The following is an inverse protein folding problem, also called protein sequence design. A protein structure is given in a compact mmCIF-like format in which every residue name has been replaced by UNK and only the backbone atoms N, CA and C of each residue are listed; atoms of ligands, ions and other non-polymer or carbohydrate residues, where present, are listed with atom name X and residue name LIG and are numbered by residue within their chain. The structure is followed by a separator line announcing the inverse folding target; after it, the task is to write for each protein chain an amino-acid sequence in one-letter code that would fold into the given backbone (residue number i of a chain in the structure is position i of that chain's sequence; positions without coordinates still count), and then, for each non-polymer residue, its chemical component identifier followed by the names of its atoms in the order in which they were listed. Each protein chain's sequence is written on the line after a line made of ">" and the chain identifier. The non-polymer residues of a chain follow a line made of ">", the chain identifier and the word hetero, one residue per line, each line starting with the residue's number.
data_IF_466754976488
#
_entry.id   IF_466754976488
#
_cell.length_a   1.000
_cell.length_b   1.000
_cell.length_c   1.000
_cell.angle_alpha   90.00
_cell.angle_beta   90.00
_cell.angle_gamma   90.00
#
_symmetry.space_group_name_H-M   'P 1'
#
loop_
_entity.id
_entity.type
_entity.pdbx_description
1 polymer ?
#
# COMPACT_ATOMS: atom_id res chain seq x y z
N UNK A 1 19.01 9.84 -11.34
CA UNK A 1 17.89 10.30 -10.36
C UNK A 1 16.85 9.63 -9.79
N UNK A 2 16.08 9.24 -10.62
CA UNK A 2 15.08 8.07 -10.68
C UNK A 2 15.55 7.07 -9.27
N UNK A 3 16.87 6.52 -9.44
CA UNK A 3 17.31 5.23 -8.41
C UNK A 3 17.45 5.96 -6.91
N UNK A 4 18.18 7.10 -6.89
CA UNK A 4 18.13 8.02 -5.77
C UNK A 4 17.20 8.28 -4.61
N UNK A 5 16.01 8.64 -5.43
CA UNK A 5 14.54 8.90 -5.18
C UNK A 5 14.10 7.26 -4.87
N UNK A 6 13.75 6.20 -5.32
CA UNK A 6 13.30 5.33 -5.09
C UNK A 6 14.53 5.16 -3.64
N UNK A 7 15.81 4.38 -3.72
CA UNK A 7 16.55 3.94 -2.52
C UNK A 7 15.66 5.06 -1.29
N UNK A 8 15.52 6.05 -1.32
CA UNK A 8 15.50 6.74 -0.02
C UNK A 8 13.67 7.22 0.09
N UNK A 9 13.21 6.76 -0.33
CA UNK A 9 11.77 5.86 -0.31
C UNK A 9 11.89 4.79 0.63
N UNK A 10 12.24 4.15 -0.28
CA UNK A 10 12.83 2.55 0.69
C UNK A 10 13.12 2.73 2.15
N UNK A 11 14.56 3.80 2.16
CA UNK A 11 14.81 3.91 3.77
C UNK A 11 14.11 4.22 4.53
N UNK A 12 12.98 5.37 4.01
CA UNK A 12 12.39 6.39 4.33
C UNK A 12 10.81 4.68 5.08
N UNK A 13 11.19 3.56 4.71
CA UNK A 13 10.27 2.46 4.42
C UNK A 13 8.70 2.70 3.70
N UNK A 14 8.84 3.47 2.51
CA UNK A 14 7.58 4.10 1.49
C UNK A 14 7.76 3.27 0.32
N UNK A 15 6.86 2.43 0.20
CA UNK A 15 6.67 1.72 -0.88
C UNK A 15 6.71 2.47 -2.45
N UNK A 16 7.89 2.22 -2.94
CA UNK A 16 8.20 3.20 -4.01
C UNK A 16 7.73 2.43 -5.71
N UNK A 17 6.52 3.14 -5.67
CA UNK A 17 6.08 3.17 -7.07
C UNK A 17 6.74 3.72 -8.09
N UNK A 18 6.54 3.54 -9.23
CA UNK A 18 5.87 1.56 -9.60
C UNK A 18 6.65 0.63 -9.71
N UNK A 19 7.71 0.45 -8.66
CA UNK A 19 8.58 -0.79 -8.41
C UNK A 19 7.95 -1.52 -7.77
N UNK A 20 7.93 -2.65 -8.32
CA UNK A 20 7.07 -3.50 -7.39
C UNK A 20 8.71 -4.67 -7.09
N UNK A 21 8.17 -5.43 -5.36
CA UNK A 21 9.01 -5.85 -4.84
C UNK A 21 10.36 -6.86 -5.77
N UNK A 22 9.76 -7.38 -6.30
CA UNK A 22 10.89 -8.23 -7.69
C UNK A 22 11.96 -7.38 -7.87
N UNK A 23 11.46 -6.45 -8.48
CA UNK A 23 12.48 -5.30 -9.16
C UNK A 23 13.30 -4.77 -8.09
N UNK A 24 13.11 -4.79 -6.77
CA UNK A 24 13.74 -4.01 -6.31
C UNK A 24 14.73 -5.00 -5.46
N UNK A 25 14.20 -6.52 -5.10
CA UNK A 25 15.16 -7.50 -4.74
C UNK A 25 16.12 -7.96 -5.98
N UNK A 26 16.36 -7.55 -7.01
CA UNK A 26 16.89 -8.06 -8.26
C UNK A 26 17.99 -6.50 -8.14
N UNK A 27 17.21 -5.32 -7.58
CA UNK A 27 18.46 -4.35 -7.73
C UNK A 27 19.50 -4.72 -6.29
N UNK A 28 18.40 -4.45 -5.69
CA UNK A 28 19.42 -4.95 -4.13
C UNK A 28 20.86 -5.76 -3.93
N UNK A 29 20.18 -6.67 -4.91
CA UNK A 29 21.66 -8.22 -5.41
C UNK A 29 21.79 -8.11 -6.03
N UNK A 30 22.39 -6.67 -6.76
CA UNK A 30 23.21 -6.31 -7.45
C UNK A 30 22.95 -6.96 -9.34
N UNK A 31 21.73 -6.81 -9.29
CA UNK A 31 20.93 -7.47 -10.59
C UNK A 31 21.10 -9.11 -10.80
N UNK A 32 21.37 -10.10 -9.52
CA UNK A 32 20.80 -11.15 -9.08
C UNK A 32 19.59 -12.15 -9.25
N UNK A 33 19.21 -12.06 -10.20
CA UNK A 33 18.39 -13.13 -10.78
C UNK A 33 18.06 -14.28 -10.00
N UNK A 34 18.81 -15.07 -9.00
CA UNK A 34 19.06 -16.19 -8.26
C UNK A 34 18.54 -15.47 -6.99
N UNK A 35 18.21 -14.18 -6.52
CA UNK A 35 17.82 -13.33 -5.44
C UNK A 35 16.17 -13.56 -5.68
N UNK A 36 15.07 -13.52 -6.53
CA UNK A 36 13.70 -14.32 -6.59
C UNK A 36 13.80 -15.72 -5.99
N UNK A 37 14.39 -16.33 -5.08
CA UNK A 37 13.97 -17.42 -4.42
C UNK A 37 12.50 -18.09 -4.83
N UNK A 38 12.67 -19.25 -5.04
CA UNK A 38 11.09 -19.80 -4.53
C UNK A 38 9.91 -19.65 -3.51
N UNK A 39 10.44 -19.32 -2.39
CA UNK A 39 9.67 -18.59 -1.15
C UNK A 39 9.69 -17.21 -1.35
N UNK A 40 10.27 -16.34 -1.68
CA UNK A 40 10.18 -15.12 -2.10
C UNK A 40 9.04 -15.11 -3.44
N UNK A 41 9.05 -15.71 -4.68
CA UNK A 41 8.03 -15.30 -5.33
C UNK A 41 6.77 -16.17 -5.04
N UNK A 42 7.10 -17.43 -4.65
CA UNK A 42 5.71 -17.95 -3.61
C UNK A 42 5.03 -16.95 -2.79
N UNK A 43 5.54 -15.95 -2.03
CA UNK A 43 5.35 -15.11 -0.58
C UNK A 43 4.21 -13.79 -2.02
N UNK A 44 5.13 -13.09 -2.74
CA UNK A 44 5.06 -11.61 -3.46
C UNK A 44 3.84 -12.24 -4.91
N UNK A 45 3.64 -13.50 -5.23
CA UNK A 45 3.59 -13.25 -6.69
C UNK A 45 2.79 -15.15 -6.56
N UNK A 46 1.85 -15.57 -5.65
CA UNK A 46 1.33 -16.67 -5.87
C UNK A 46 0.97 -17.44 -6.66
N UNK A 47 0.17 -16.61 -7.17
CA UNK A 47 0.34 -17.27 -8.76
C UNK A 47 0.93 -17.82 -10.16
N UNK A 48 2.02 -17.03 -9.89
CA UNK A 48 3.08 -17.17 -10.65
C UNK A 48 3.75 -18.50 -10.48
N UNK A 49 4.15 -18.26 -8.96
CA UNK A 49 4.31 -19.30 -8.19
C UNK A 49 3.89 -21.07 -9.04
N UNK A 50 2.79 -21.02 -9.13
CA UNK A 50 2.22 -22.03 -9.08
C UNK A 50 2.10 -22.33 -10.81
N UNK A 51 1.97 -21.38 -11.58
CA UNK A 51 2.23 -21.21 -12.98
C UNK A 51 3.49 -21.44 -13.46
N UNK A 52 4.53 -21.39 -12.71
CA UNK A 52 5.55 -21.86 -13.22
C UNK A 52 6.18 -23.54 -12.65
N UNK A 53 5.70 -24.35 -11.83
CA UNK A 53 5.68 -25.20 -10.85
C UNK A 53 4.71 -25.84 -12.08
N UNK A 54 3.77 -25.83 -12.95
CA UNK A 54 2.94 -26.20 -13.86
C UNK A 54 3.74 -26.14 -14.95
N UNK A 55 4.36 -25.17 -15.19
CA UNK A 55 5.28 -25.21 -16.43
C UNK A 55 6.41 -26.01 -16.48
N UNK A 56 7.07 -26.30 -14.97
CA UNK A 56 8.03 -27.53 -14.69
C UNK A 56 7.82 -28.80 -14.68
N UNK A 57 7.00 -29.05 -13.71
CA UNK A 57 6.32 -30.54 -13.72
C UNK A 57 5.45 -30.71 -15.50
N UNK A 58 4.93 -29.96 -16.47
CA UNK A 58 4.57 -30.55 -17.61
C UNK A 58 5.91 -31.05 -18.35
N UNK A 59 7.22 -30.65 -18.25
CA UNK A 59 8.81 -30.87 -18.64
C UNK A 59 8.48 -30.90 -20.09
N UNK A 60 9.38 -30.57 -21.13
CA UNK A 60 9.68 -30.84 -22.12
C UNK A 60 9.11 -30.80 -23.25
N UNK A 61 7.72 -31.95 -22.89
CA UNK A 61 6.64 -32.99 -24.37
C UNK A 61 6.11 -32.55 -23.82
N UNK A 62 5.51 -31.62 -22.66
CA UNK A 62 3.99 -31.54 -22.38
C UNK A 62 3.05 -30.33 -22.96
N UNK A 63 2.18 -30.14 -23.27
CA UNK A 63 1.26 -29.93 -24.09
C UNK A 63 1.45 -27.79 -23.43
N UNK A 64 1.74 -26.91 -24.65
CA UNK A 64 1.83 -25.69 -23.55
C UNK A 64 0.76 -24.73 -23.97
N UNK A 65 -0.43 -25.38 -24.34
CA UNK A 65 -1.80 -24.69 -24.46
C UNK A 65 -2.38 -24.09 -23.32
N UNK A 66 -1.88 -24.39 -22.09
CA UNK A 66 -2.76 -23.89 -21.16
C UNK A 66 -1.63 -22.59 -20.71
N UNK A 67 -0.37 -22.35 -21.30
CA UNK A 67 0.00 -21.29 -20.78
C UNK A 67 -0.02 -19.89 -21.99
N UNK A 68 -1.07 -20.22 -22.93
CA UNK A 68 -1.46 -19.17 -23.85
C UNK A 68 -1.68 -17.65 -23.00
N UNK A 69 -2.04 -17.47 -22.38
CA UNK A 69 -2.60 -16.09 -21.38
C UNK A 69 -1.53 -15.53 -20.96
N UNK A 70 -0.72 -16.28 -20.47
CA UNK A 70 0.81 -15.84 -20.35
C UNK A 70 1.71 -15.49 -21.17
N UNK A 71 1.98 -15.98 -22.47
CA UNK A 71 2.70 -15.58 -23.14
C UNK A 71 2.34 -14.92 -24.25
N UNK A 72 1.22 -14.43 -24.22
CA UNK A 72 0.23 -13.14 -24.66
C UNK A 72 0.28 -12.36 -24.03
N UNK A 73 0.45 -11.98 -22.84
CA UNK A 73 0.14 -10.99 -21.92
C UNK A 73 1.79 -10.26 -21.51
N UNK A 74 2.62 -11.62 -21.34
CA UNK A 74 4.32 -10.95 -21.21
C UNK A 74 5.07 -11.11 -22.23
N UNK A 75 5.19 -12.00 -23.09
CA UNK A 75 5.79 -12.05 -24.23
C UNK A 75 4.96 -11.87 -25.53
N UNK A 76 4.36 -11.14 -25.95
CA UNK A 76 3.77 -10.47 -26.89
C UNK A 76 3.73 -11.32 -28.22
N UNK A 77 3.53 -13.40 -27.57
CA UNK A 77 3.74 -14.03 -28.78
C UNK A 77 2.65 -15.18 -27.93
N UNK A 78 2.30 -16.50 -29.49
CA UNK A 78 1.82 -17.43 -28.94
C UNK A 78 2.87 -18.75 -27.94
N UNK A 79 1.94 -19.11 -26.90
CA UNK A 79 2.77 -20.61 -26.46
C UNK A 79 2.99 -21.91 -27.27
N UNK A 80 2.59 -21.47 -28.60
CA UNK A 80 3.22 -22.56 -29.76
C UNK A 80 4.43 -22.40 -30.03
N UNK A 81 4.29 -21.16 -30.27
CA UNK A 81 6.21 -20.48 -30.70
C UNK A 81 7.26 -21.42 -29.80
N UNK A 82 6.86 -21.96 -28.97
CA UNK A 82 7.46 -22.57 -27.93
C UNK A 82 7.50 -24.02 -27.89
N UNK A 83 6.33 -24.78 -27.90
CA UNK A 83 5.67 -25.97 -28.59
C UNK A 83 6.65 -27.05 -28.96
N UNK A 84 6.17 -28.31 -28.57
CA UNK A 84 7.28 -29.46 -28.94
C UNK A 84 7.42 -29.55 -30.55
N UNK A 85 6.47 -28.76 -31.08
CA UNK A 85 6.64 -29.13 -32.82
C UNK A 85 7.18 -27.75 -33.15
N UNK A 86 7.43 -26.65 -32.05
CA UNK A 86 8.40 -25.89 -32.81
C UNK A 86 9.66 -26.09 -33.64
N UNK A 87 10.43 -25.40 -34.46
CA UNK A 87 11.75 -26.37 -35.16
C UNK A 87 13.11 -25.15 -34.44
N UNK A 88 13.80 -25.71 -33.81
CA UNK A 88 14.23 -26.90 -34.08
C UNK A 88 13.61 -28.01 -32.43
N UNK A 89 12.44 -27.87 -32.14
CA UNK A 89 11.84 -28.72 -30.98
C UNK A 89 12.36 -28.01 -29.45
N UNK A 90 11.27 -27.81 -28.34
CA UNK A 90 12.11 -28.03 -26.97
C UNK A 90 12.98 -28.72 -26.87
N UNK A 91 14.13 -28.22 -25.93
CA UNK A 91 14.75 -29.85 -25.40
C UNK A 91 14.95 -29.06 -23.89
N UNK A 92 15.29 -30.07 -23.27
CA UNK A 92 15.22 -29.74 -21.51
C UNK A 92 15.77 -28.52 -21.32
N UNK A 93 17.05 -28.13 -21.58
CA UNK A 93 17.20 -26.89 -21.43
C UNK A 93 17.18 -25.14 -21.84
N UNK A 94 16.23 -25.93 -23.05
CA UNK A 94 15.17 -24.70 -23.69
C UNK A 94 14.22 -24.76 -22.78
N UNK A 95 13.41 -25.60 -22.04
CA UNK A 95 12.35 -26.08 -21.46
C UNK A 95 12.75 -25.08 -19.79
N UNK A 96 14.28 -24.99 -19.57
CA UNK A 96 14.51 -24.64 -18.61
C UNK A 96 14.41 -23.08 -18.64
N UNK A 97 15.36 -22.51 -19.26
CA UNK A 97 15.56 -21.20 -20.11
C UNK A 97 14.07 -20.64 -19.85
N UNK A 98 13.11 -20.93 -21.08
CA UNK A 98 11.78 -20.87 -20.59
C UNK A 98 11.19 -20.11 -19.41
N UNK A 99 11.35 -21.42 -18.60
CA UNK A 99 10.69 -21.67 -17.29
C UNK A 99 11.33 -19.69 -16.73
N UNK A 100 13.01 -19.33 -16.76
CA UNK A 100 13.09 -18.02 -16.23
C UNK A 100 12.91 -16.86 -17.08
N UNK A 101 12.42 -17.60 -18.50
CA UNK A 101 12.00 -15.56 -18.91
C UNK A 101 10.67 -15.76 -18.81
N UNK A 102 10.12 -16.56 -18.78
CA UNK A 102 8.49 -16.59 -17.95
C UNK A 102 8.47 -15.99 -16.80
N UNK A 103 9.23 -16.20 -15.72
CA UNK A 103 9.62 -15.39 -14.40
C UNK A 103 10.09 -13.60 -14.69
N UNK A 104 11.06 -13.52 -15.53
CA UNK A 104 11.85 -12.05 -15.72
C UNK A 104 10.58 -11.63 -15.75
N UNK A 105 10.18 -11.96 -17.21
CA UNK A 105 9.12 -11.73 -18.52
C UNK A 105 7.48 -10.64 -17.79
N UNK A 106 6.85 -12.01 -16.72
CA UNK A 106 6.51 -11.11 -15.66
C UNK A 106 6.41 -10.48 -14.55
N UNK A 107 7.48 -10.29 -14.08
CA UNK A 107 7.66 -10.00 -12.72
C UNK A 107 8.57 -7.98 -13.47
N UNK A 108 9.39 -7.98 -14.33
CA UNK A 108 10.24 -6.98 -14.56
C UNK A 108 10.20 -6.49 -16.25
N UNK A 109 9.45 -7.59 -16.83
CA UNK A 109 9.00 -7.15 -18.50
C UNK A 109 10.53 -7.49 -19.30
N UNK A 110 10.78 -7.70 -20.65
CA UNK A 110 11.20 -7.72 -21.56
C UNK A 110 13.03 -7.04 -21.43
N UNK A 111 14.19 -7.43 -21.79
CA UNK A 111 14.98 -6.87 -22.19
C UNK A 111 15.53 -5.49 -21.05
N UNK A 112 14.98 -5.82 -19.88
CA UNK A 112 15.38 -4.75 -18.82
C UNK A 112 16.58 -5.19 -18.22
N UNK A 113 16.89 -6.23 -18.26
CA UNK A 113 18.32 -6.63 -17.24
C UNK A 113 19.07 -6.27 -18.28
N UNK A 114 20.06 -5.79 -17.75
CA UNK A 114 21.36 -5.06 -18.43
C UNK A 114 21.26 -3.93 -19.37
N UNK A 115 19.97 -3.48 -19.53
CA UNK A 115 19.67 -1.91 -19.95
C UNK A 115 20.64 -1.12 -19.40
N UNK A 116 21.35 -0.04 -20.29
CA UNK A 116 21.79 1.31 -19.77
C UNK A 116 21.32 1.87 -18.50
N UNK A 117 19.48 2.30 -18.82
CA UNK A 117 19.02 2.87 -17.68
C UNK A 117 18.33 1.90 -16.52
N UNK A 118 18.81 0.54 -16.69
CA UNK A 118 19.05 0.15 -15.40
C UNK A 118 20.23 -0.06 -14.64
N UNK A 119 20.88 0.26 -15.43
CA UNK A 119 22.43 0.30 -14.75
C UNK A 119 22.65 1.22 -14.26
N UNK A 120 22.25 2.84 -14.87
CA UNK A 120 22.10 4.14 -14.23
C UNK A 120 21.01 4.51 -13.07
N UNK A 121 20.00 3.43 -12.82
CA UNK A 121 19.14 3.34 -11.80
C UNK A 121 20.20 2.77 -10.74
N UNK A 122 20.17 1.52 -10.89
CA UNK A 122 20.73 0.69 -9.89
C UNK A 122 22.21 1.57 -9.42
N UNK A 123 22.59 2.44 -9.66
CA UNK A 123 24.02 2.82 -9.55
C UNK A 123 23.70 4.44 -8.65
N UNK A 124 22.42 4.88 -9.29
CA UNK A 124 21.86 5.73 -8.20
C UNK A 124 20.89 5.22 -7.05
N UNK A 125 20.48 4.29 -7.14
CA UNK A 125 19.70 3.47 -5.69
C UNK A 125 20.48 3.08 -4.93
N UNK A 126 22.15 2.89 -5.58
CA UNK A 126 23.04 2.12 -4.21
C UNK A 126 23.48 3.84 -3.30
N UNK A 127 23.17 4.82 -3.59
CA UNK A 127 23.23 5.87 -2.59
C UNK A 127 24.74 6.23 -1.98
N UNK A 128 25.37 6.44 -2.97
CA UNK A 128 27.20 5.78 -2.83
C UNK A 128 27.37 7.42 -1.86
N UNK A 129 27.56 6.74 -0.56
CA UNK A 129 27.89 7.88 0.68
C UNK A 129 29.65 7.64 0.82
N UNK A 130 29.95 9.19 1.28
CA UNK A 130 31.26 9.28 1.37
C UNK A 130 32.35 8.91 2.66
N UNK A 131 31.64 7.87 3.61
CA UNK A 131 31.55 6.95 4.77
C UNK A 131 31.96 5.92 4.68
N UNK A 132 32.09 5.34 3.37
CA UNK A 132 32.12 3.75 3.22
C UNK A 132 30.81 3.34 3.27
N UNK A 133 30.08 3.36 4.18
CA UNK A 133 28.79 3.10 4.44
C UNK A 133 27.75 2.80 3.05
N UNK A 134 27.27 1.53 2.75
CA UNK A 134 26.37 0.85 2.09
C UNK A 134 25.07 0.87 3.03
N UNK A 135 23.93 1.65 2.45
CA UNK A 135 22.79 1.36 2.68
C UNK A 135 22.22 -0.14 2.13
N UNK A 136 22.95 -0.81 0.65
CA UNK A 136 22.78 -2.03 0.09
C UNK A 136 22.92 -3.15 1.18
N UNK A 137 24.43 -3.28 1.89
CA UNK A 137 24.93 -3.65 3.36
C UNK A 137 23.99 -3.86 4.66
N UNK A 138 23.44 -2.46 4.76
CA UNK A 138 22.64 -2.22 5.67
C UNK A 138 21.65 -3.31 5.72
N UNK A 139 20.46 -3.34 4.28
CA UNK A 139 19.95 -4.01 3.59
C UNK A 139 19.66 -5.53 3.37
N UNK A 140 21.16 -6.20 3.72
CA UNK A 140 21.47 -7.16 3.65
C UNK A 140 21.47 -8.19 4.84
N UNK A 141 22.07 -6.84 5.81
CA UNK A 141 22.14 -6.94 7.30
C UNK A 141 21.07 -7.33 8.24
N UNK A 142 19.64 -7.00 7.71
CA UNK A 142 18.66 -6.98 8.09
C UNK A 142 18.20 -8.84 8.30
N UNK A 143 17.87 -8.72 9.42
CA UNK A 143 17.41 -10.33 10.07
C UNK A 143 16.71 -10.92 9.28
N UNK A 144 16.94 -12.03 7.92
CA UNK A 144 16.50 -12.87 7.18
C UNK A 144 16.43 -12.28 5.72
N UNK A 145 17.48 -11.03 5.70
CA UNK A 145 18.11 -10.03 4.52
C UNK A 145 16.89 -9.11 3.68
N UNK A 146 17.50 -9.59 2.09
CA UNK A 146 16.55 -8.19 1.82
C UNK A 146 15.81 -8.82 1.25
N UNK A 147 14.98 -9.96 1.62
CA UNK A 147 13.80 -11.07 1.59
C UNK A 147 12.64 -10.24 2.74
N UNK A 148 13.35 -10.21 3.90
CA UNK A 148 12.66 -10.10 5.29
C UNK A 148 12.19 -9.01 4.75
N UNK A 149 13.55 -8.03 4.65
CA UNK A 149 13.22 -5.90 4.51
C UNK A 149 12.08 -5.95 3.37
N UNK A 150 12.03 -6.38 2.56
CA UNK A 150 11.26 -5.87 1.68
C UNK A 150 9.37 -6.67 1.98
N UNK A 151 9.50 -7.52 2.57
CA UNK A 151 8.39 -8.23 3.25
C UNK A 151 8.09 -6.69 4.50
N UNK A 152 8.75 -6.40 5.27
CA UNK A 152 8.26 -5.44 6.18
C UNK A 152 8.11 -3.91 4.80
N UNK A 153 8.44 -3.85 4.10
CA UNK A 153 8.01 -2.47 3.53
C UNK A 153 6.77 -2.65 2.66
N UNK A 154 6.39 -4.17 2.30
CA UNK A 154 5.07 -4.12 1.18
C UNK A 154 3.90 -5.22 1.68
N UNK A 155 4.49 -5.41 3.32
CA UNK A 155 3.11 -5.45 4.15
C UNK A 155 2.33 -4.65 4.54
N UNK A 156 1.52 -4.85 4.41
CA UNK A 156 0.16 -4.03 5.60
C UNK A 156 0.67 -4.39 6.99
N UNK A 157 1.03 -3.26 7.78
CA UNK A 157 0.71 -3.23 8.93
C UNK A 157 -0.08 -3.47 9.39
N UNK A 158 -0.34 -4.76 10.35
CA UNK A 158 -1.59 -5.49 11.17
C UNK A 158 -2.29 -4.16 12.27
N UNK A 159 -3.74 -3.77 12.17
CA UNK A 159 -4.69 -3.35 13.14
C UNK A 159 -3.15 -3.18 14.48
N UNK A 160 -3.38 -4.05 15.19
CA UNK A 160 -2.49 -4.05 16.48
C UNK A 160 -1.26 -3.18 16.46
N UNK A 161 -0.36 -3.15 15.08
CA UNK A 161 0.81 -2.61 14.97
C UNK A 161 0.16 -1.15 15.07
N UNK A 162 -0.71 -0.80 14.25
CA UNK A 162 -1.29 0.89 13.66
C UNK A 162 -0.94 1.21 15.20
N UNK A 163 -2.66 0.66 16.12
CA UNK A 163 -2.72 0.95 17.12
C UNK A 163 -1.56 1.41 18.36
N UNK A 164 -0.37 0.33 18.17
CA UNK A 164 0.67 0.50 19.47
C UNK A 164 1.26 1.84 18.81
N UNK A 165 1.06 2.75 17.62
CA UNK A 165 2.12 4.19 17.13
C UNK A 165 0.91 4.67 17.21
N UNK A 166 -0.40 5.08 17.15
CA UNK A 166 -1.31 6.23 17.86
C UNK A 166 -0.94 6.55 18.88
N UNK A 167 -0.78 7.97 18.80
CA UNK A 167 -1.05 8.27 19.79
C UNK A 167 -2.19 9.36 20.32
N UNK A 168 -3.58 8.97 20.79
CA UNK A 168 -4.89 9.25 20.99
C UNK A 168 -5.15 10.06 22.42
N UNK A 169 -4.02 10.91 23.07
CA UNK A 169 -4.14 11.60 24.69
C UNK A 169 -4.88 12.64 24.05
N UNK A 170 -5.24 13.36 22.80
CA UNK A 170 -5.77 14.32 22.16
C UNK A 170 -7.08 14.12 22.18
N UNK A 171 -7.78 12.75 21.89
CA UNK A 171 -9.27 11.97 21.76
C UNK A 171 -9.73 12.14 22.48
N UNK A 172 -10.15 13.44 23.84
CA UNK A 172 -10.70 12.79 24.94
C UNK A 172 -12.36 13.13 24.83
N UNK A 173 -12.90 13.96 23.41
CA UNK A 173 -14.41 13.72 23.56
C UNK A 173 -15.12 12.75 23.33
N UNK A 174 -16.33 13.45 24.47
CA UNK A 174 -16.85 12.14 24.60
C UNK A 174 -18.60 12.13 23.82
N UNK A 175 -18.58 10.66 23.17
CA UNK A 175 -19.33 10.35 22.30
C UNK A 175 -20.53 9.61 22.75
N UNK A 176 -21.30 9.42 23.64
CA UNK A 176 -22.96 8.92 24.37
C UNK A 176 -21.76 7.93 25.47
N UNK A 177 -21.45 8.55 26.12
CA UNK A 177 -20.66 7.90 27.33
C UNK A 177 -18.92 6.97 26.94
N UNK A 178 -18.82 7.01 25.69
CA UNK A 178 -17.33 6.52 25.04
C UNK A 178 -16.62 7.89 24.45
N UNK A 179 -15.14 7.86 24.88
CA UNK A 179 -13.98 8.55 24.20
C UNK A 179 -13.78 8.52 22.96
N UNK A 180 -13.79 9.73 21.96
CA UNK A 180 -13.23 9.31 20.36
C UNK A 180 -12.41 8.61 20.56
N UNK A 181 -11.20 8.64 21.71
CA UNK A 181 -10.14 7.29 21.28
C UNK A 181 -10.32 5.89 21.22
N UNK A 182 -11.25 5.30 22.08
CA UNK A 182 -11.79 4.19 22.08
C UNK A 182 -12.67 3.88 21.04
N UNK A 183 -12.92 4.95 20.07
CA UNK A 183 -14.37 4.69 19.12
C UNK A 183 -13.23 4.58 17.96
N UNK A 184 -12.09 5.22 17.85
CA UNK A 184 -10.91 5.00 16.61
C UNK A 184 -10.12 3.75 16.90
N UNK A 185 -10.05 3.32 17.87
CA UNK A 185 -9.45 2.01 17.96
C UNK A 185 -10.22 0.82 17.32
N UNK A 186 -11.78 1.19 17.96
CA UNK A 186 -12.37 0.30 17.20
C UNK A 186 -12.67 0.22 15.82
N UNK A 187 -12.51 1.52 15.54
CA UNK A 187 -12.52 1.81 13.83
C UNK A 187 -11.26 1.04 13.36
N UNK A 188 -10.35 0.98 13.53
CA UNK A 188 -8.99 0.42 13.01
C UNK A 188 -8.62 -0.51 13.22
N UNK A 189 -9.77 -1.62 14.34
CA UNK A 189 -9.70 -3.64 14.41
C UNK A 189 -11.11 -3.69 13.86
N UNK A 190 -12.10 -2.76 13.47
CA UNK A 190 -12.98 -3.29 12.41
C UNK A 190 -12.39 -3.41 11.33
N UNK A 191 -13.90 -4.28 10.35
CA UNK A 191 -13.91 -4.97 9.09
C UNK A 191 -14.60 -4.36 8.59
N UNK A 192 -14.77 -4.48 6.96
CA UNK A 192 -15.80 -3.98 6.46
C UNK A 192 -15.94 -2.69 6.10
N UNK A 193 -17.16 -2.70 5.29
CA UNK A 193 -17.52 -0.84 4.70
C UNK A 193 -18.78 -0.85 5.78
N UNK A 194 -18.68 0.26 6.69
CA UNK A 194 -19.43 0.58 7.88
C UNK A 194 -21.11 0.79 6.92
N UNK A 195 -21.03 1.81 6.14
CA UNK A 195 -22.73 1.70 5.18
C UNK A 195 -22.31 1.82 3.61
N UNK A 196 -22.13 0.19 3.21
CA UNK A 196 -21.93 -0.01 2.11
C UNK A 196 -23.05 0.82 0.95
N UNK A 197 -24.21 0.92 1.62
CA UNK A 197 -25.28 1.73 0.43
C UNK A 197 -24.87 2.71 0.64
N UNK A 198 -24.84 3.92 1.61
CA UNK A 198 -24.49 4.94 1.16
C UNK A 198 -23.13 5.16 0.19
N UNK A 199 -21.91 4.22 0.39
CA UNK A 199 -20.83 4.26 -0.51
C UNK A 199 -21.25 3.68 -1.91
N UNK A 200 -22.19 3.12 -2.05
CA UNK A 200 -22.03 2.73 -3.57
C UNK A 200 -22.81 4.04 -4.45
N UNK A 201 -23.31 4.82 -3.53
CA UNK A 201 -24.27 6.18 -4.00
C UNK A 201 -23.32 6.89 -4.06
N UNK A 202 -22.23 7.14 -3.66
CA UNK A 202 -21.19 7.89 -3.27
C UNK A 202 -19.77 7.88 -4.10
N UNK A 203 -20.15 6.88 -5.04
CA UNK A 203 -19.13 6.30 -6.03
C UNK A 203 -18.36 7.26 -7.33
N UNK A 204 -19.31 8.54 -7.33
CA UNK A 204 -18.38 9.48 -8.33
C UNK A 204 -17.74 10.62 -7.23
N UNK A 205 -17.55 10.54 -6.03
CA UNK A 205 -17.24 11.64 -4.96
C UNK A 205 -16.08 11.28 -4.39
N UNK A 206 -15.87 9.77 -4.21
CA UNK A 206 -14.47 9.35 -3.86
C UNK A 206 -13.78 8.67 -5.12
N UNK A 207 -12.54 9.27 -5.28
CA UNK A 207 -11.20 8.77 -6.51
C UNK A 207 -10.85 7.28 -5.92
N UNK A 208 -11.86 6.37 -5.85
CA UNK A 208 -11.49 4.91 -6.06
C UNK A 208 -9.78 4.15 -6.45
N UNK A 209 -9.36 4.95 -7.50
CA UNK A 209 -7.94 4.76 -8.02
C UNK A 209 -6.83 4.14 -6.53
N UNK A 210 -7.07 5.39 -5.89
CA UNK A 210 -5.91 4.52 -5.22
C UNK A 210 -6.05 3.88 -3.75
N UNK A 211 -7.60 3.65 -3.35
CA UNK A 211 -8.02 2.41 -2.69
C UNK A 211 -8.69 1.28 -2.61
N UNK A 212 -8.35 0.20 -2.99
CA UNK A 212 -8.86 -1.06 -3.54
C UNK A 212 -9.66 -1.61 -2.26
N UNK A 213 -11.18 -1.02 -2.68
CA UNK A 213 -12.11 -1.35 -1.77
C UNK A 213 -12.71 -2.70 -1.83
N UNK A 214 -12.77 -3.70 -2.91
CA UNK A 214 -12.56 -5.27 -2.76
C UNK A 214 -11.91 -5.37 -1.85
N UNK A 215 -10.78 -5.17 -1.14
CA UNK A 215 -10.20 -5.97 0.22
C UNK A 215 -11.03 -5.70 1.41
N UNK A 216 -12.22 -4.62 1.28
CA UNK A 216 -12.59 -3.73 2.87
C UNK A 216 -12.77 -5.09 3.38
N UNK A 217 -13.23 -6.28 3.46
CA UNK A 217 -13.11 -6.92 4.49
C UNK A 217 -12.24 -7.89 5.15
N UNK A 218 -11.14 -7.30 4.85
CA UNK A 218 -9.57 -7.58 5.17
C UNK A 218 -9.55 -6.52 7.07
N UNK A 219 -9.70 -7.42 7.84
CA UNK A 219 -9.27 -7.29 9.14
C UNK A 219 -8.45 -5.96 9.59
N UNK A 220 -7.38 -5.81 8.79
CA UNK A 220 -6.16 -4.65 8.75
C UNK A 220 -7.10 -3.64 7.50
N UNK A 221 -7.80 -4.12 7.00
CA UNK A 221 -8.05 -2.64 5.55
C UNK A 221 -8.65 -1.51 6.69
N UNK A 222 -9.04 -1.53 7.31
CA UNK A 222 -9.31 0.29 7.97
C UNK A 222 -8.43 0.66 8.64
N UNK A 223 -7.42 -0.40 9.61
CA UNK A 223 -5.89 0.55 9.89
C UNK A 223 -4.73 0.75 8.96
N UNK A 224 -4.90 0.13 7.72
CA UNK A 224 -3.98 0.69 6.50
C UNK A 224 -4.55 1.53 5.85
N UNK A 225 -5.92 1.89 5.44
CA UNK A 225 -6.24 3.48 5.10
C UNK A 225 -6.28 4.51 6.08
N UNK A 226 -6.39 4.35 7.42
CA UNK A 226 -6.38 5.03 8.21
C UNK A 226 -4.90 5.88 8.15
N UNK A 227 -3.59 4.57 8.04
CA UNK A 227 -2.56 5.17 8.07
C UNK A 227 -1.72 6.13 6.73
N UNK A 228 -3.04 5.29 5.52
CA UNK A 228 -2.47 5.99 4.63
C UNK A 228 -3.01 7.53 4.73
N UNK A 229 -4.08 7.85 5.02
CA UNK A 229 -4.76 8.76 5.24
C UNK A 229 -3.99 9.84 5.78
N UNK A 230 -3.40 9.69 6.99
CA UNK A 230 -2.32 10.51 7.82
C UNK A 230 -0.81 10.51 7.67
N UNK A 231 -0.24 9.37 7.12
CA UNK A 231 0.92 9.51 6.59
C UNK A 231 0.85 10.18 5.16
N UNK A 232 0.42 9.48 4.27
CA UNK A 232 0.57 10.06 2.80
C UNK A 232 0.92 8.47 2.56
N UNK A 233 0.95 7.11 3.43
CA UNK A 233 1.82 6.38 3.03
C UNK A 233 1.13 5.13 3.38
N UNK A 234 0.68 3.35 2.55
CA UNK A 234 0.51 2.76 3.64
C UNK A 234 0.95 1.49 4.70
N UNK A 235 2.24 2.68 5.30
CA UNK A 235 3.04 2.25 6.02
C UNK A 235 3.75 3.15 7.69
N UNK A 236 3.34 3.07 8.97
CA UNK A 236 3.98 3.68 9.57
C UNK A 236 4.85 4.10 10.23
N UNK A 237 5.51 5.53 10.60
CA UNK A 237 6.88 5.57 10.82
C UNK A 237 7.93 4.40 11.11
N UNK A 238 8.65 4.54 10.43
CA UNK A 238 9.76 3.88 10.97
C UNK A 238 10.30 3.17 12.07
N UNK A 239 10.28 4.68 12.77
CA UNK A 239 10.85 4.72 14.35
C UNK A 239 10.00 4.19 15.21
N UNK A 240 10.22 3.34 16.32
CA UNK A 240 9.17 3.04 17.07
C UNK A 240 8.55 4.32 17.86
N UNK A 241 9.67 5.38 17.76
CA UNK A 241 9.33 6.43 19.08
C UNK A 241 8.54 7.96 17.97
N UNK A 242 7.95 7.44 16.80
CA UNK A 242 7.44 8.83 16.06
C UNK A 242 5.95 8.12 16.15
N UNK A 243 5.13 8.27 16.30
CA UNK A 243 3.82 8.47 16.85
C UNK A 243 2.80 9.08 15.72
N UNK A 244 1.94 8.32 14.93
CA UNK A 244 0.74 9.09 14.45
C UNK A 244 -0.06 9.75 15.67
N UNK A 245 -0.05 11.22 15.13
CA UNK A 245 -0.31 12.09 16.22
C UNK A 245 -2.19 12.43 16.02
N UNK A 246 -3.22 11.82 16.73
CA UNK A 246 -4.62 12.45 16.38
C UNK A 246 -5.25 13.29 17.47
N UNK A 247 -5.99 14.01 16.94
CA UNK A 247 -6.68 15.00 18.42
C UNK A 247 -7.50 15.86 17.59
N UNK A 248 -8.70 15.94 18.86
CA UNK A 248 -9.36 17.28 18.46
C UNK A 248 -9.55 18.41 18.13
N UNK A 249 -10.05 19.12 17.17
CA UNK A 249 -9.92 20.46 17.14
C UNK A 249 -11.32 20.89 17.46
N UNK A 250 -11.81 22.35 18.00
CA UNK A 250 -13.33 22.87 17.52
C UNK A 250 -12.68 23.96 16.40
N UNK A 251 -14.09 24.28 15.79
CA UNK A 251 -13.81 25.44 14.81
C UNK A 251 -13.74 26.91 15.31
N UNK A 252 -12.94 27.19 16.26
CA UNK A 252 -12.23 28.18 16.94
C UNK A 252 -11.12 27.82 17.76
N UNK A 253 -10.03 26.51 17.39
CA UNK A 253 -8.88 26.17 17.35
C UNK A 253 -7.99 26.96 16.33
N UNK A 254 -7.33 27.88 16.58
CA UNK A 254 -6.08 27.89 15.67
C UNK A 254 -5.15 26.85 14.65
N UNK A 255 -5.00 25.73 15.85
CA UNK A 255 -4.22 24.96 15.24
C UNK A 255 -4.97 23.87 14.33
N UNK A 256 -6.42 23.84 14.40
CA UNK A 256 -7.08 23.28 12.94
C UNK A 256 -6.76 24.01 11.44
N UNK A 257 -5.94 23.77 10.57
CA UNK A 257 -5.48 23.95 9.43
C UNK A 257 -5.20 22.95 8.33
N UNK A 258 -5.65 23.82 7.04
CA UNK A 258 -5.36 23.43 5.76
C UNK A 258 -4.46 24.09 5.09
N UNK A 259 -3.39 23.74 4.65
CA UNK A 259 -2.64 24.11 3.48
C UNK A 259 -3.37 25.36 2.21
N UNK A 260 -3.03 26.50 2.67
CA UNK A 260 -3.37 27.05 1.66
C UNK A 260 -5.31 27.78 1.77
N UNK A 261 -5.69 27.02 3.23
CA UNK A 261 -7.53 27.43 3.43
C UNK A 261 -7.12 29.14 3.89
N UNK A 262 -8.24 29.65 3.27
CA UNK A 262 -8.71 30.97 4.33
C UNK A 262 -9.58 30.57 5.76
N UNK A 263 -8.98 31.60 6.54
CA UNK A 263 -10.15 31.40 7.70
C UNK A 263 -11.43 31.14 7.24
N UNK A 264 -11.85 31.28 6.71
CA UNK A 264 -13.65 31.13 6.46
C UNK A 264 -13.67 29.98 5.80
N UNK A 265 -12.99 29.31 4.66
CA UNK A 265 -12.84 27.93 4.60
C UNK A 265 -12.61 26.94 5.33
N UNK A 266 -11.68 27.33 6.46
CA UNK A 266 -11.54 26.40 7.40
C UNK A 266 -12.69 26.23 8.37
N UNK A 267 -13.24 27.26 8.89
CA UNK A 267 -14.50 26.94 9.44
C UNK A 267 -15.66 26.31 8.70
N UNK A 268 -15.59 26.55 7.70
CA UNK A 268 -16.66 25.87 6.75
C UNK A 268 -16.05 24.27 6.82
N UNK A 269 -15.09 23.48 6.31
CA UNK A 269 -14.71 22.69 6.43
C UNK A 269 -15.21 22.12 7.50
N UNK A 270 -14.52 22.61 8.96
CA UNK A 270 -14.64 21.90 10.14
C UNK A 270 -16.01 21.88 10.82
N UNK A 271 -17.04 22.81 10.15
CA UNK A 271 -18.54 22.40 10.29
C UNK A 271 -19.11 21.48 8.76
N UNK A 272 -18.59 21.24 8.07
CA UNK A 272 -18.67 19.86 7.16
C UNK A 272 -17.84 18.73 7.61
N UNK A 273 -17.08 18.70 8.73
CA UNK A 273 -16.67 17.30 9.24
C UNK A 273 -15.59 16.92 8.80
N UNK A 274 -15.06 17.65 8.09
CA UNK A 274 -13.67 17.46 7.41
C UNK A 274 -12.14 17.33 8.13
N UNK A 275 -11.51 16.07 7.63
CA UNK A 275 -10.38 16.12 9.06
C UNK A 275 -9.28 17.03 8.53
N UNK A 276 -8.38 17.57 9.49
CA UNK A 276 -7.17 18.03 8.63
C UNK A 276 -6.17 17.15 9.18
N UNK A 277 -5.73 16.69 7.63
CA UNK A 277 -4.48 15.93 7.32
C UNK A 277 -2.86 16.83 7.20
N UNK A 278 -2.13 16.51 8.00
CA UNK A 278 -0.45 16.95 8.01
C UNK A 278 0.17 15.77 8.25
N UNK A 279 0.42 15.07 6.49
CA UNK A 279 1.04 13.64 6.18
C UNK A 279 2.29 14.28 6.35
N UNK A 280 3.26 14.92 6.13
CA UNK A 280 4.67 14.54 6.38
C UNK A 280 5.13 15.23 7.95
N UNK A 281 4.18 15.31 8.57
CA UNK A 281 4.54 14.82 10.18
C UNK A 281 3.44 14.08 11.06
N UNK A 282 2.81 13.16 10.13
CA UNK A 282 1.75 12.09 10.56
C UNK A 282 0.74 12.67 11.81
N UNK A 283 0.49 13.91 11.02
CA UNK A 283 -0.73 14.46 12.14
C UNK A 283 -1.51 14.72 12.38
N UNK A 284 -3.30 14.37 12.47
CA UNK A 284 -4.63 14.69 11.70
C UNK A 284 -4.98 15.09 13.11
N UNK A 285 -6.11 16.08 12.96
CA UNK A 285 -7.29 16.95 13.57
C UNK A 285 -8.28 16.85 12.60
N UNK A 286 -9.74 16.18 14.40
CA UNK A 286 -10.95 16.21 13.53
C UNK A 286 -11.99 17.20 14.57
N UNK A 287 -12.73 17.88 13.52
CA UNK A 287 -13.69 18.82 14.27
C UNK A 287 -14.85 18.01 14.87
N UNK A 288 -14.90 18.17 16.60
CA UNK A 288 -15.42 17.82 17.35
C UNK A 288 -17.10 18.44 17.30
N UNK A 289 -16.86 19.73 16.43
CA UNK A 289 -18.28 20.36 16.62
C UNK A 289 -19.32 19.57 15.35
N UNK A 290 -18.64 18.90 14.47
CA UNK A 290 -19.50 17.80 13.63
C UNK A 290 -19.92 16.72 14.39
N UNK A 291 -19.11 16.03 14.96
CA UNK A 291 -19.50 15.16 16.17
C UNK A 291 -20.80 14.98 16.82
N UNK A 292 -21.03 16.79 17.19
CA UNK A 292 -22.04 17.03 17.66
C UNK A 292 -23.42 17.24 17.24
N UNK A 293 -23.56 17.41 15.38
CA UNK A 293 -24.25 17.25 14.61
C UNK A 293 -24.30 15.58 14.55
N UNK A 294 -23.61 14.79 14.43
CA UNK A 294 -23.92 13.48 14.67
C UNK A 294 -24.71 13.05 15.42
N UNK A 295 -24.36 13.01 16.94
CA UNK A 295 -25.06 12.86 18.46
C UNK A 295 -26.50 13.60 17.83
N UNK A 296 -27.04 14.50 17.32
CA UNK A 296 -28.24 15.18 17.37
C UNK A 296 -28.89 14.60 16.31
N UNK A 297 -28.33 13.61 15.65
CA UNK A 297 -29.30 13.29 14.30
C UNK A 297 -30.18 12.15 14.76
N UNK A 298 -31.49 11.70 14.25
CA UNK A 298 -32.47 10.88 14.46
C UNK A 298 -32.35 9.54 13.46
N UNK A 299 -31.59 8.47 13.92
CA UNK A 299 -31.32 7.27 13.91
C UNK A 299 -32.69 6.58 13.76
N UNK A 300 -33.00 5.64 12.87
CA UNK A 300 -34.51 4.95 12.83
C UNK A 300 -33.97 3.43 13.18
N UNK A 301 -32.82 3.13 13.22
CA UNK A 301 -32.26 1.65 13.42
C UNK A 301 -32.31 0.39 12.30
N UNK A 302 -32.89 1.67 11.13
CA UNK A 302 -33.22 0.59 9.96
C UNK A 302 -32.12 0.63 8.61
N UNK A 303 -32.17 2.13 7.87
CA UNK A 303 -31.90 2.97 7.01
C UNK A 303 -30.64 3.25 7.18
N UNK A 304 -29.16 3.08 6.73
CA UNK A 304 -27.86 3.64 6.33
C UNK A 304 -27.93 5.51 6.60
N UNK A 305 -27.22 5.73 8.10
CA UNK A 305 -26.64 4.99 9.05
C UNK A 305 -27.60 4.52 9.90
N UNK A 306 -27.68 3.33 10.85
CA UNK A 306 -28.93 3.08 11.39
C UNK A 306 -28.79 3.45 13.08
N UNK A 307 -27.72 3.74 13.17
CA UNK A 307 -27.26 4.41 15.00
C UNK A 307 -26.38 5.27 14.48
N UNK A 308 -25.74 6.16 15.71
CA UNK A 308 -24.50 6.56 15.74
C UNK A 308 -23.23 6.10 15.89
N UNK A 309 -23.34 5.00 15.89
CA UNK A 309 -22.20 4.52 16.20
C UNK A 309 -21.60 4.35 14.45
N UNK A 310 -22.54 3.82 13.99
CA UNK A 310 -22.29 3.19 12.22
C UNK A 310 -22.07 4.82 11.68
N UNK A 311 -23.08 5.54 11.87
CA UNK A 311 -22.92 7.05 11.32
C UNK A 311 -21.52 7.61 11.52
N UNK A 312 -20.56 7.61 12.66
CA UNK A 312 -19.07 8.22 13.13
C UNK A 312 -18.31 7.02 12.45
N UNK A 313 -18.86 5.49 12.07
CA UNK A 313 -17.63 4.53 11.59
C UNK A 313 -17.74 5.25 9.78
N UNK A 314 -18.64 5.44 9.18
CA UNK A 314 -19.24 5.46 8.35
C UNK A 314 -18.25 7.20 7.84
N UNK A 315 -18.27 8.25 8.72
CA UNK A 315 -17.66 9.20 8.33
C UNK A 315 -16.19 9.05 8.41
N UNK A 316 -15.61 8.49 9.58
CA UNK A 316 -14.04 8.34 9.39
C UNK A 316 -13.56 7.25 8.51
N UNK A 317 -14.67 6.81 8.06
CA UNK A 317 -14.22 5.58 6.38
C UNK A 317 -14.46 6.46 5.44
N UNK A 318 -15.02 7.43 5.59
CA UNK A 318 -15.23 8.20 4.09
C UNK A 318 -14.09 9.35 4.23
N UNK A 319 -13.74 9.83 5.46
CA UNK A 319 -12.64 11.02 5.27
C UNK A 319 -11.15 10.42 5.02
N UNK A 320 -11.05 9.06 5.66
CA UNK A 320 -9.69 8.04 5.13
C UNK A 320 -9.67 7.98 3.66
N UNK A 321 -10.77 7.50 3.09
CA UNK A 321 -10.89 7.02 1.69
C UNK A 321 -10.63 8.36 1.05
N UNK A 322 -11.19 9.50 1.64
CA UNK A 322 -11.23 10.80 0.37
C UNK A 322 -9.86 11.82 0.69
N UNK A 323 -9.39 11.24 1.63
CA UNK A 323 -8.05 11.96 2.10
C UNK A 323 -6.88 11.22 0.92
N UNK A 324 -7.28 9.90 0.76
CA UNK A 324 -5.55 9.05 -0.30
C UNK A 324 -6.09 9.80 -1.29
N UNK A 325 -4.81 10.21 -2.11
CA UNK A 325 -5.01 10.83 -3.38
C UNK A 325 -4.96 11.80 -3.77
N UNK A 326 -5.67 12.83 -2.64
CA UNK A 326 -5.68 13.71 -2.47
C UNK A 326 -4.69 14.79 -1.73
N UNK A 327 -3.54 14.62 -1.55
CA UNK A 327 -2.35 15.04 -1.22
C UNK A 327 -1.87 15.07 -1.99
N UNK A 328 -1.80 16.35 -2.85
CA UNK A 328 -0.95 16.76 -3.78
C UNK A 328 0.08 16.92 -3.20
N UNK A 329 1.55 16.46 -3.62
CA UNK A 329 2.69 16.67 -2.95
C UNK A 329 2.83 18.18 -3.53
N UNK A 330 3.26 19.13 -2.62
CA UNK A 330 3.85 20.59 -2.61
C UNK A 330 5.46 19.95 -2.48
#
# INVERSE_FOLDING_TARGET
>A
MLGIICALNVIHLTIPEPFGPAFLQIIMNDQNVHSLTPDFVAFFYPELRVELQNWRDMGRLGDTKPFQSHFVSHHNCPASAYGTFAKPGRTQETHDIIMVDMLLSALIGIGVLGHDELNAFQAGFALPVKNEFSWLQMVHSFQGGSFQFLQRLYNAPAADTILAHLNLDGCMFRIAGTSMAVIIQEFVTGAGIPCPGLMEGASGVLDRSYVDLEQANDPDFRARILTYAICGRPGYPANPSDKILIKSASVEDRSYTWAGATAADMVAMARAGKWAFHTCTSFAQFPTDHLEVLMDADYDGVTEPKDLRQAIDHWLFCEFVGAIGGVSIM
#
